data_IF_234171668794
#
_entry.id   IF_234171668794
#
_cell.length_a   1.000
_cell.length_b   1.000
_cell.length_c   1.000
_cell.angle_alpha   90.00
_cell.angle_beta   90.00
_cell.angle_gamma   90.00
#
_symmetry.space_group_name_H-M   'P 1'
#
loop_
_entity.id
_entity.type
_entity.pdbx_description
1 polymer ?
#
# COMPACT_ATOMS: atom_id res chain seq x y z
N UNK A 1 4.58 13.13 -25.33
CA UNK A 1 3.69 13.27 -24.18
C UNK A 1 3.76 12.03 -23.28
N UNK A 2 4.31 12.22 -22.08
CA UNK A 2 4.42 11.15 -21.10
C UNK A 2 3.62 11.43 -19.83
N UNK A 3 2.59 12.29 -19.91
CA UNK A 3 1.68 12.44 -18.79
C UNK A 3 0.58 11.40 -18.79
N UNK A 4 0.24 10.84 -19.96
CA UNK A 4 -0.77 9.79 -20.00
C UNK A 4 -0.31 8.55 -19.25
N UNK A 5 0.99 8.26 -19.28
CA UNK A 5 1.53 7.15 -18.52
C UNK A 5 1.33 7.38 -17.02
N UNK A 6 1.63 8.59 -16.55
CA UNK A 6 1.42 8.91 -15.15
C UNK A 6 -0.05 8.80 -14.78
N UNK A 7 -0.93 9.25 -15.65
CA UNK A 7 -2.36 9.16 -15.36
C UNK A 7 -2.81 7.71 -15.27
N UNK A 8 -2.33 6.86 -16.18
CA UNK A 8 -2.72 5.46 -16.16
C UNK A 8 -2.23 4.78 -14.89
N UNK A 9 -1.01 5.09 -14.45
CA UNK A 9 -0.50 4.46 -13.23
C UNK A 9 -1.21 4.98 -12.00
N UNK A 10 -1.48 6.28 -11.92
CA UNK A 10 -2.27 6.83 -10.82
C UNK A 10 -3.63 6.15 -10.74
N UNK A 11 -4.30 6.00 -11.88
CA UNK A 11 -5.63 5.38 -11.88
C UNK A 11 -5.56 3.90 -11.51
N UNK A 12 -4.53 3.20 -11.97
CA UNK A 12 -4.39 1.78 -11.64
C UNK A 12 -4.24 1.59 -10.13
N UNK A 13 -3.33 2.34 -9.51
CA UNK A 13 -3.14 2.24 -8.06
C UNK A 13 -4.40 2.66 -7.31
N UNK A 14 -5.07 3.73 -7.79
CA UNK A 14 -6.29 4.19 -7.16
C UNK A 14 -7.35 3.10 -7.14
N UNK A 15 -7.63 2.50 -8.29
CA UNK A 15 -8.70 1.50 -8.35
C UNK A 15 -8.33 0.25 -7.59
N UNK A 16 -7.05 -0.14 -7.63
CA UNK A 16 -6.58 -1.25 -6.81
C UNK A 16 -6.94 -1.04 -5.34
N UNK A 17 -6.48 0.06 -4.75
CA UNK A 17 -6.73 0.24 -3.33
C UNK A 17 -8.19 0.53 -3.03
N UNK A 18 -8.90 1.18 -3.96
CA UNK A 18 -10.32 1.38 -3.74
C UNK A 18 -11.04 0.04 -3.58
N UNK A 19 -10.68 -0.94 -4.41
CA UNK A 19 -11.30 -2.26 -4.28
C UNK A 19 -10.88 -2.92 -2.98
N UNK A 20 -9.57 -2.93 -2.70
CA UNK A 20 -9.04 -3.56 -1.50
C UNK A 20 -9.72 -3.04 -0.24
N UNK A 21 -9.99 -1.74 -0.17
CA UNK A 21 -10.58 -1.18 1.03
C UNK A 21 -12.10 -1.10 0.99
N UNK A 22 -12.72 -1.18 -0.19
CA UNK A 22 -14.17 -1.18 -0.24
C UNK A 22 -14.71 -2.53 0.19
N UNK A 23 -13.90 -3.59 0.03
CA UNK A 23 -14.37 -4.91 0.43
C UNK A 23 -14.54 -5.00 1.95
N UNK A 24 -13.89 -4.11 2.68
CA UNK A 24 -13.68 -4.29 4.12
C UNK A 24 -14.94 -4.10 4.96
N UNK A 25 -15.69 -3.00 4.85
CA UNK A 25 -16.87 -2.87 5.72
C UNK A 25 -18.02 -3.77 5.34
N UNK A 26 -18.09 -4.19 4.08
CA UNK A 26 -19.27 -4.91 3.58
C UNK A 26 -19.25 -6.36 4.05
N UNK A 27 -18.16 -7.08 3.79
CA UNK A 27 -18.18 -8.54 3.89
C UNK A 27 -18.45 -9.07 5.30
N UNK A 28 -18.11 -8.36 6.38
CA UNK A 28 -18.53 -8.89 7.69
C UNK A 28 -20.04 -8.96 7.83
N UNK A 29 -20.76 -7.92 7.41
CA UNK A 29 -22.21 -7.92 7.53
C UNK A 29 -22.82 -8.99 6.62
N UNK A 30 -22.32 -9.12 5.40
CA UNK A 30 -22.84 -10.13 4.48
C UNK A 30 -22.58 -11.53 5.00
N UNK A 31 -21.39 -11.77 5.55
CA UNK A 31 -21.06 -13.08 6.09
C UNK A 31 -21.91 -13.40 7.31
N UNK A 32 -22.13 -12.41 8.18
CA UNK A 32 -22.99 -12.61 9.34
C UNK A 32 -24.41 -12.93 8.92
N UNK A 33 -24.93 -12.22 7.92
CA UNK A 33 -26.29 -12.48 7.46
C UNK A 33 -26.39 -13.85 6.79
N UNK A 34 -25.34 -14.27 6.07
CA UNK A 34 -25.36 -15.57 5.42
C UNK A 34 -25.29 -16.68 6.46
N UNK A 35 -24.52 -16.46 7.54
CA UNK A 35 -24.51 -17.43 8.64
C UNK A 35 -25.86 -17.50 9.32
N UNK A 36 -26.50 -16.35 9.53
CA UNK A 36 -27.85 -16.34 10.09
C UNK A 36 -28.85 -16.97 9.12
N UNK A 37 -28.63 -16.79 7.82
CA UNK A 37 -29.50 -17.38 6.81
C UNK A 37 -29.08 -18.82 6.51
N UNK A 108 -13.83 -8.70 19.06
CA UNK A 108 -13.09 -9.61 18.18
C UNK A 108 -12.59 -8.88 16.94
N UNK A 109 -13.54 -8.40 16.13
CA UNK A 109 -13.28 -7.59 14.94
C UNK A 109 -12.67 -8.39 13.81
N UNK A 110 -12.34 -9.66 14.08
CA UNK A 110 -11.80 -10.56 13.07
C UNK A 110 -11.92 -11.99 13.57
N UNK A 111 -12.71 -12.79 12.85
CA UNK A 111 -12.79 -14.21 13.14
C UNK A 111 -11.66 -14.97 12.45
N UNK A 112 -11.67 -16.29 12.62
CA UNK A 112 -10.66 -17.12 11.95
C UNK A 112 -10.81 -17.02 10.43
N UNK A 113 -12.06 -16.99 9.95
CA UNK A 113 -12.29 -16.92 8.51
C UNK A 113 -12.23 -15.49 8.00
N UNK A 114 -12.73 -14.54 8.77
CA UNK A 114 -12.85 -13.16 8.28
C UNK A 114 -11.48 -12.55 8.04
N UNK A 115 -10.53 -12.77 8.95
CA UNK A 115 -9.20 -12.22 8.76
C UNK A 115 -8.52 -12.75 7.52
N UNK A 116 -8.88 -13.98 7.11
CA UNK A 116 -8.28 -14.56 5.92
C UNK A 116 -8.67 -13.79 4.67
N UNK A 117 -9.90 -13.26 4.62
CA UNK A 117 -10.34 -12.54 3.43
C UNK A 117 -9.61 -11.22 3.27
N UNK A 118 -8.98 -10.71 4.32
CA UNK A 118 -8.16 -9.51 4.19
C UNK A 118 -6.68 -9.84 4.07
N UNK A 119 -6.27 -11.01 4.58
CA UNK A 119 -4.86 -11.38 4.50
C UNK A 119 -4.50 -12.00 3.16
N UNK A 120 -5.49 -12.57 2.46
CA UNK A 120 -5.19 -13.32 1.25
C UNK A 120 -4.78 -12.41 0.10
N UNK A 121 -5.43 -11.25 -0.03
CA UNK A 121 -5.08 -10.33 -1.11
C UNK A 121 -3.63 -9.88 -0.99
N UNK A 122 -3.16 -9.65 0.22
CA UNK A 122 -1.78 -9.21 0.41
C UNK A 122 -0.81 -10.38 0.30
N UNK A 123 -1.21 -11.56 0.77
CA UNK A 123 -0.31 -12.71 0.72
C UNK A 123 -0.04 -13.15 -0.71
N UNK A 124 -1.08 -13.26 -1.54
CA UNK A 124 -0.89 -13.73 -2.91
C UNK A 124 -0.08 -12.71 -3.70
N UNK A 125 -0.30 -11.42 -3.45
CA UNK A 125 0.49 -10.38 -4.11
C UNK A 125 1.94 -10.44 -3.67
N UNK A 126 2.19 -10.67 -2.37
CA UNK A 126 3.55 -10.83 -1.88
C UNK A 126 4.24 -12.02 -2.54
N UNK A 127 3.51 -13.11 -2.77
CA UNK A 127 4.12 -14.29 -3.35
C UNK A 127 4.39 -14.09 -4.84
N UNK A 128 3.53 -13.36 -5.54
CA UNK A 128 3.67 -13.23 -6.98
C UNK A 128 4.37 -11.95 -7.44
N UNK A 129 4.87 -11.12 -6.52
CA UNK A 129 5.69 -10.00 -6.95
C UNK A 129 7.00 -10.41 -7.61
N UNK A 130 7.80 -11.35 -7.07
CA UNK A 130 9.10 -11.63 -7.70
C UNK A 130 8.98 -12.20 -9.10
N UNK A 131 7.93 -12.97 -9.39
CA UNK A 131 7.79 -13.55 -10.72
C UNK A 131 7.47 -12.49 -11.75
N UNK A 132 6.64 -11.50 -11.38
CA UNK A 132 6.41 -10.36 -12.26
C UNK A 132 7.70 -9.58 -12.46
N UNK A 133 8.55 -9.54 -11.42
CA UNK A 133 9.84 -8.89 -11.56
C UNK A 133 10.65 -9.39 -12.75
N UNK A 134 10.59 -10.70 -13.02
CA UNK A 134 11.34 -11.25 -14.15
C UNK A 134 10.52 -11.26 -15.42
N UNK A 135 9.20 -11.40 -15.30
CA UNK A 135 8.35 -11.40 -16.49
C UNK A 135 8.45 -10.06 -17.23
N UNK A 136 8.49 -8.95 -16.49
CA UNK A 136 8.59 -7.65 -17.15
C UNK A 136 9.91 -7.51 -17.88
N UNK A 137 10.96 -8.15 -17.39
CA UNK A 137 12.24 -8.14 -18.11
C UNK A 137 12.18 -9.02 -19.35
N UNK A 138 11.37 -10.07 -19.30
CA UNK A 138 11.29 -10.98 -20.44
C UNK A 138 10.46 -10.39 -21.58
N UNK A 139 9.34 -9.74 -21.28
CA UNK A 139 8.39 -9.34 -22.32
C UNK A 139 8.07 -7.85 -22.33
N UNK A 140 8.58 -7.08 -21.38
CA UNK A 140 8.24 -5.67 -21.33
C UNK A 140 7.07 -5.37 -20.42
N UNK A 141 6.78 -4.08 -20.27
CA UNK A 141 5.77 -3.59 -19.33
C UNK A 141 4.32 -3.60 -19.82
N UNK A 142 4.03 -3.18 -21.07
CA UNK A 142 2.61 -3.03 -21.47
C UNK A 142 1.77 -4.29 -21.36
N UNK A 143 2.31 -5.46 -21.73
CA UNK A 143 1.52 -6.69 -21.65
C UNK A 143 1.20 -7.07 -20.22
N UNK A 144 2.14 -7.03 -19.26
CA UNK A 144 1.74 -7.20 -17.86
C UNK A 144 0.72 -6.19 -17.38
N UNK A 145 0.84 -4.92 -17.77
CA UNK A 145 -0.13 -3.92 -17.30
C UNK A 145 -1.53 -4.24 -17.82
N UNK A 146 -1.62 -4.59 -19.10
CA UNK A 146 -2.93 -4.91 -19.67
C UNK A 146 -3.51 -6.19 -19.09
N UNK A 147 -2.67 -7.20 -18.87
CA UNK A 147 -3.15 -8.42 -18.22
C UNK A 147 -3.63 -8.13 -16.81
N UNK A 148 -2.98 -7.19 -16.12
CA UNK A 148 -3.46 -6.77 -14.83
C UNK A 148 -4.85 -6.15 -14.91
N UNK A 149 -5.06 -5.26 -15.89
CA UNK A 149 -6.40 -4.72 -16.11
C UNK A 149 -7.43 -5.83 -16.30
N UNK A 150 -7.13 -6.79 -17.18
CA UNK A 150 -8.12 -7.83 -17.50
C UNK A 150 -8.41 -8.73 -16.29
N UNK A 151 -7.36 -9.13 -15.56
CA UNK A 151 -7.55 -9.96 -14.38
C UNK A 151 -8.38 -9.22 -13.33
N UNK A 152 -8.07 -7.94 -13.10
CA UNK A 152 -8.83 -7.20 -12.09
C UNK A 152 -10.28 -7.02 -12.50
N UNK A 153 -10.54 -6.79 -13.78
CA UNK A 153 -11.92 -6.64 -14.24
C UNK A 153 -12.71 -7.92 -14.04
N UNK A 154 -12.15 -9.07 -14.46
CA UNK A 154 -12.86 -10.33 -14.31
C UNK A 154 -13.06 -10.67 -12.84
N UNK A 155 -12.04 -10.43 -12.02
CA UNK A 155 -12.17 -10.70 -10.59
C UNK A 155 -13.22 -9.82 -9.93
N UNK A 156 -13.31 -8.55 -10.35
CA UNK A 156 -14.30 -7.65 -9.77
C UNK A 156 -15.72 -8.10 -10.11
N UNK A 157 -15.96 -8.49 -11.36
CA UNK A 157 -17.28 -9.00 -11.70
C UNK A 157 -17.58 -10.30 -10.95
N UNK A 158 -16.60 -11.20 -10.87
CA UNK A 158 -16.81 -12.44 -10.13
C UNK A 158 -17.15 -12.19 -8.68
N UNK A 159 -16.48 -11.21 -8.05
CA UNK A 159 -16.76 -10.88 -6.66
C UNK A 159 -18.13 -10.23 -6.53
N UNK A 160 -18.55 -9.48 -7.55
CA UNK A 160 -19.89 -8.90 -7.53
C UNK A 160 -20.96 -9.98 -7.54
N UNK A 161 -20.74 -11.05 -8.31
CA UNK A 161 -21.80 -12.02 -8.50
C UNK A 161 -21.59 -13.30 -7.69
N UNK A 162 -20.45 -13.42 -7.01
CA UNK A 162 -20.15 -14.62 -6.23
C UNK A 162 -21.18 -14.82 -5.11
N UNK A 163 -21.44 -16.09 -4.80
CA UNK A 163 -22.45 -16.46 -3.81
C UNK A 163 -21.91 -17.32 -2.67
N UNK A 164 -20.70 -17.86 -2.79
CA UNK A 164 -20.16 -18.77 -1.79
C UNK A 164 -18.83 -18.24 -1.26
N UNK A 165 -18.38 -18.81 -0.15
CA UNK A 165 -17.17 -18.32 0.51
C UNK A 165 -15.92 -18.62 -0.31
N UNK A 166 -15.82 -19.84 -0.85
CA UNK A 166 -14.66 -20.21 -1.65
C UNK A 166 -14.49 -19.26 -2.83
N UNK A 167 -15.60 -18.80 -3.40
CA UNK A 167 -15.52 -17.87 -4.51
C UNK A 167 -15.06 -16.50 -4.05
N UNK A 168 -15.43 -16.10 -2.83
CA UNK A 168 -14.82 -14.91 -2.25
C UNK A 168 -13.31 -15.05 -2.15
N UNK A 169 -12.84 -16.21 -1.70
CA UNK A 169 -11.40 -16.45 -1.59
C UNK A 169 -10.71 -16.34 -2.95
N UNK A 170 -11.24 -17.03 -3.96
CA UNK A 170 -10.55 -17.04 -5.25
C UNK A 170 -10.64 -15.67 -5.91
N UNK A 171 -11.71 -14.92 -5.67
CA UNK A 171 -11.80 -13.57 -6.22
C UNK A 171 -10.80 -12.64 -5.56
N UNK A 172 -10.63 -12.75 -4.23
CA UNK A 172 -9.62 -11.96 -3.55
C UNK A 172 -8.21 -12.29 -4.06
N UNK A 173 -7.96 -13.58 -4.30
CA UNK A 173 -6.64 -13.98 -4.80
C UNK A 173 -6.39 -13.46 -6.22
N UNK A 174 -7.41 -13.50 -7.08
CA UNK A 174 -7.26 -12.95 -8.42
C UNK A 174 -7.03 -11.44 -8.38
N UNK A 175 -7.74 -10.74 -7.50
CA UNK A 175 -7.47 -9.33 -7.30
C UNK A 175 -6.03 -9.10 -6.87
N UNK A 176 -5.50 -9.98 -6.01
CA UNK A 176 -4.13 -9.83 -5.58
C UNK A 176 -3.12 -10.01 -6.70
N UNK A 177 -3.36 -11.02 -7.55
CA UNK A 177 -2.48 -11.24 -8.70
C UNK A 177 -2.50 -10.05 -9.64
N UNK A 178 -3.69 -9.54 -9.98
CA UNK A 178 -3.79 -8.38 -10.85
C UNK A 178 -3.17 -7.13 -10.25
N UNK A 179 -3.34 -6.96 -8.93
CA UNK A 179 -2.75 -5.82 -8.25
C UNK A 179 -1.24 -5.87 -8.30
N UNK A 180 -0.65 -7.04 -8.08
CA UNK A 180 0.81 -7.16 -8.19
C UNK A 180 1.26 -6.83 -9.61
N UNK A 181 0.60 -7.41 -10.61
CA UNK A 181 0.93 -7.12 -12.00
C UNK A 181 0.98 -5.62 -12.25
N UNK A 182 -0.16 -4.95 -12.05
CA UNK A 182 -0.25 -3.53 -12.40
C UNK A 182 0.69 -2.68 -11.55
N UNK A 183 0.77 -2.94 -10.24
CA UNK A 183 1.62 -2.14 -9.37
C UNK A 183 3.08 -2.22 -9.77
N UNK A 184 3.62 -3.44 -9.87
CA UNK A 184 5.05 -3.58 -10.16
C UNK A 184 5.37 -3.08 -11.56
N UNK A 185 4.56 -3.45 -12.55
CA UNK A 185 4.87 -3.03 -13.92
C UNK A 185 4.70 -1.53 -14.09
N UNK A 186 3.75 -0.91 -13.39
CA UNK A 186 3.56 0.52 -13.52
C UNK A 186 4.65 1.31 -12.83
N UNK A 187 5.08 0.87 -11.64
CA UNK A 187 6.20 1.54 -11.00
C UNK A 187 7.46 1.40 -11.84
N UNK A 188 7.70 0.21 -12.42
CA UNK A 188 8.84 0.06 -13.31
C UNK A 188 8.75 0.95 -14.53
N UNK A 189 7.56 1.09 -15.11
CA UNK A 189 7.41 1.92 -16.30
C UNK A 189 7.59 3.39 -15.99
N UNK A 190 7.06 3.86 -14.85
CA UNK A 190 7.33 5.23 -14.41
C UNK A 190 8.82 5.46 -14.25
N UNK A 191 9.50 4.57 -13.52
CA UNK A 191 10.94 4.73 -13.34
C UNK A 191 11.68 4.65 -14.66
N UNK A 192 11.10 4.00 -15.67
CA UNK A 192 11.76 3.86 -16.96
C UNK A 192 11.54 5.05 -17.89
N UNK A 193 10.41 5.74 -17.78
CA UNK A 193 10.12 6.88 -18.64
C UNK A 193 10.70 8.16 -18.08
N UNK A 194 10.70 8.30 -16.75
CA UNK A 194 11.20 9.49 -16.06
C UNK A 194 12.61 9.20 -15.55
N UNK A 195 13.60 9.44 -16.42
CA UNK A 195 14.97 9.06 -16.12
C UNK A 195 15.65 10.03 -15.15
N UNK A 196 15.26 11.30 -15.17
CA UNK A 196 15.87 12.28 -14.27
C UNK A 196 15.52 11.95 -12.82
N UNK A 197 16.45 12.22 -11.92
CA UNK A 197 16.25 11.88 -10.51
C UNK A 197 15.17 12.74 -9.87
N UNK A 198 15.29 14.06 -10.04
CA UNK A 198 14.34 14.98 -9.42
C UNK A 198 12.93 14.76 -9.96
N UNK A 199 12.79 14.62 -11.28
CA UNK A 199 11.48 14.35 -11.86
C UNK A 199 10.95 12.98 -11.45
N UNK A 200 11.84 12.00 -11.33
CA UNK A 200 11.43 10.69 -10.84
C UNK A 200 10.78 10.81 -9.47
N UNK A 201 11.42 11.55 -8.55
CA UNK A 201 10.81 11.75 -7.25
C UNK A 201 9.50 12.50 -7.30
N UNK A 202 9.46 13.58 -8.09
CA UNK A 202 8.26 14.40 -8.18
C UNK A 202 7.05 13.62 -8.70
N UNK A 203 7.28 12.65 -9.59
CA UNK A 203 6.16 11.88 -10.12
C UNK A 203 5.85 10.63 -9.28
N UNK A 204 6.86 10.05 -8.63
CA UNK A 204 6.59 8.99 -7.65
C UNK A 204 5.70 9.52 -6.54
N UNK A 205 5.91 10.78 -6.13
CA UNK A 205 5.03 11.37 -5.13
C UNK A 205 3.57 11.36 -5.57
N UNK A 206 3.30 11.82 -6.78
CA UNK A 206 1.92 11.92 -7.26
C UNK A 206 1.32 10.54 -7.47
N UNK A 207 2.11 9.59 -7.97
CA UNK A 207 1.59 8.24 -8.18
C UNK A 207 1.33 7.52 -6.87
N UNK A 208 2.11 7.84 -5.83
CA UNK A 208 1.85 7.29 -4.50
C UNK A 208 0.68 7.97 -3.82
N UNK A 209 0.41 9.23 -4.14
CA UNK A 209 -0.75 9.90 -3.59
C UNK A 209 -2.06 9.23 -3.92
N UNK A 210 -2.10 8.52 -5.05
CA UNK A 210 -3.23 7.70 -5.43
C UNK A 210 -3.50 6.41 -4.69
N UNK A 211 -2.44 5.86 -4.11
CA UNK A 211 -2.56 4.78 -3.13
C UNK A 211 -3.41 5.25 -1.95
N UNK A 212 -2.97 6.32 -1.28
CA UNK A 212 -3.62 6.87 -0.10
C UNK A 212 -4.90 7.64 -0.42
N UNK A 213 -5.18 7.90 -1.69
CA UNK A 213 -6.45 8.49 -2.08
C UNK A 213 -7.51 7.45 -2.41
N UNK A 214 -7.12 6.19 -2.57
CA UNK A 214 -8.07 5.11 -2.64
C UNK A 214 -8.31 4.55 -1.25
N UNK A 215 -7.24 4.42 -0.47
CA UNK A 215 -7.38 3.98 0.91
C UNK A 215 -8.28 4.92 1.71
N UNK A 216 -8.39 6.18 1.30
CA UNK A 216 -9.20 7.15 2.03
C UNK A 216 -10.65 7.17 1.58
N UNK A 217 -10.90 7.11 0.27
CA UNK A 217 -12.26 7.25 -0.25
C UNK A 217 -12.92 5.93 -0.57
N UNK A 218 -12.29 4.80 -0.24
CA UNK A 218 -12.93 3.52 -0.43
C UNK A 218 -14.18 3.32 0.41
N UNK A 219 -14.02 3.23 1.73
CA UNK A 219 -15.14 2.86 2.61
C UNK A 219 -16.32 3.80 2.52
N UNK A 220 -16.13 5.14 2.42
CA UNK A 220 -17.30 6.01 2.23
C UNK A 220 -18.11 5.68 0.98
N UNK A 221 -17.41 5.55 -0.15
CA UNK A 221 -18.04 5.13 -1.40
C UNK A 221 -18.80 3.83 -1.22
N UNK A 222 -18.15 2.83 -0.62
CA UNK A 222 -18.78 1.55 -0.42
C UNK A 222 -20.04 1.65 0.42
N UNK A 223 -19.98 2.37 1.53
CA UNK A 223 -21.14 2.47 2.43
C UNK A 223 -22.29 3.21 1.76
N UNK A 224 -22.00 4.32 1.09
CA UNK A 224 -23.07 5.08 0.44
C UNK A 224 -23.75 4.24 -0.64
N UNK A 225 -22.96 3.59 -1.50
CA UNK A 225 -23.57 2.84 -2.60
C UNK A 225 -24.27 1.59 -2.09
N UNK A 226 -23.72 0.93 -1.08
CA UNK A 226 -24.40 -0.22 -0.49
C UNK A 226 -25.68 0.18 0.24
N UNK A 227 -25.77 1.43 0.69
CA UNK A 227 -26.99 1.87 1.34
C UNK A 227 -28.07 2.21 0.33
N UNK A 228 -27.75 3.06 -0.66
CA UNK A 228 -28.79 3.57 -1.54
C UNK A 228 -29.27 2.52 -2.53
N UNK A 229 -28.37 2.01 -3.38
CA UNK A 229 -28.79 1.17 -4.50
C UNK A 229 -28.95 -0.28 -4.08
N UNK A 230 -27.86 -0.92 -3.69
CA UNK A 230 -27.91 -2.34 -3.39
C UNK A 230 -26.53 -2.89 -3.10
N UNK A 231 -26.42 -4.21 -3.25
CA UNK A 231 -25.17 -4.89 -2.91
C UNK A 231 -24.17 -4.83 -4.06
N UNK A 232 -24.64 -5.04 -5.29
CA UNK A 232 -23.75 -5.15 -6.44
C UNK A 232 -23.36 -3.80 -7.03
N UNK A 233 -23.92 -2.70 -6.53
CA UNK A 233 -23.70 -1.41 -7.17
C UNK A 233 -22.26 -0.92 -7.08
N UNK A 234 -21.58 -0.95 -5.92
CA UNK A 234 -20.19 -0.47 -5.90
C UNK A 234 -19.27 -1.30 -6.78
N UNK A 235 -19.46 -2.61 -6.81
CA UNK A 235 -18.58 -3.45 -7.62
C UNK A 235 -18.84 -3.24 -9.10
N UNK A 236 -20.10 -3.05 -9.50
CA UNK A 236 -20.37 -2.78 -10.90
C UNK A 236 -19.84 -1.41 -11.33
N UNK A 237 -19.91 -0.42 -10.43
CA UNK A 237 -19.34 0.89 -10.75
C UNK A 237 -17.82 0.79 -10.89
N UNK A 238 -17.17 0.06 -9.98
CA UNK A 238 -15.73 -0.11 -10.10
C UNK A 238 -15.36 -0.88 -11.36
N UNK A 239 -16.20 -1.82 -11.78
CA UNK A 239 -15.94 -2.54 -13.02
C UNK A 239 -16.06 -1.61 -14.23
N UNK A 240 -17.03 -0.70 -14.20
CA UNK A 240 -17.11 0.31 -15.26
C UNK A 240 -15.87 1.18 -15.29
N UNK A 241 -15.37 1.57 -14.12
CA UNK A 241 -14.15 2.37 -14.08
C UNK A 241 -12.95 1.60 -14.61
N UNK A 242 -12.86 0.31 -14.32
CA UNK A 242 -11.77 -0.50 -14.86
C UNK A 242 -11.90 -0.65 -16.38
N UNK A 243 -13.13 -0.73 -16.88
CA UNK A 243 -13.33 -0.73 -18.33
C UNK A 243 -12.80 0.56 -18.95
N UNK A 244 -13.14 1.70 -18.36
CA UNK A 244 -12.65 2.97 -18.90
C UNK A 244 -11.13 3.05 -18.85
N UNK A 245 -10.53 2.55 -17.76
CA UNK A 245 -9.06 2.56 -17.66
C UNK A 245 -8.43 1.68 -18.73
N UNK A 246 -8.99 0.48 -18.94
CA UNK A 246 -8.48 -0.38 -19.99
C UNK A 246 -8.63 0.21 -21.38
N UNK A 247 -9.72 0.96 -21.60
CA UNK A 247 -9.89 1.62 -22.89
C UNK A 247 -8.82 2.69 -23.10
N UNK A 248 -8.54 3.48 -22.07
CA UNK A 248 -7.45 4.46 -22.18
C UNK A 248 -6.12 3.75 -22.44
N UNK A 249 -5.90 2.60 -21.78
CA UNK A 249 -4.67 1.85 -22.02
C UNK A 249 -4.55 1.43 -23.47
N UNK A 250 -5.59 0.81 -24.01
CA UNK A 250 -5.58 0.42 -25.43
C UNK A 250 -5.41 1.62 -26.33
N UNK A 251 -5.87 2.79 -25.90
CA UNK A 251 -5.74 3.99 -26.72
C UNK A 251 -4.30 4.51 -26.73
N UNK A 252 -3.58 4.37 -25.63
CA UNK A 252 -2.22 4.91 -25.51
C UNK A 252 -1.16 3.82 -25.58
N UNK A 253 -1.25 2.80 -24.73
CA UNK A 253 -0.19 1.79 -24.66
C UNK A 253 -0.17 0.90 -25.90
N UNK A 254 -1.33 0.36 -26.27
CA UNK A 254 -1.45 -0.58 -27.38
C UNK A 254 -0.55 -1.79 -27.18
N UNK A 255 -0.90 -2.70 -26.26
CA UNK A 255 -0.08 -3.90 -26.06
C UNK A 255 -0.14 -4.85 -27.23
N UNK A 256 0.53 -4.49 -28.34
CA UNK A 256 0.43 -5.27 -29.56
C UNK A 256 1.34 -6.49 -29.53
N UNK A 257 2.64 -6.27 -29.49
CA UNK A 257 3.62 -7.33 -29.66
C UNK A 257 4.40 -7.57 -28.38
N UNK A 258 5.13 -8.69 -28.37
CA UNK A 258 6.04 -9.03 -27.29
C UNK A 258 7.42 -8.49 -27.63
N UNK A 259 7.93 -7.60 -26.77
CA UNK A 259 9.17 -6.88 -27.02
C UNK A 259 10.16 -7.13 -25.90
N UNK A 260 11.14 -8.02 -26.08
CA UNK A 260 12.12 -8.27 -25.03
C UNK A 260 12.89 -7.01 -24.67
N UNK A 261 13.30 -6.93 -23.41
CA UNK A 261 14.11 -5.81 -22.98
C UNK A 261 15.54 -5.97 -23.49
N UNK A 262 16.36 -4.94 -23.28
CA UNK A 262 17.66 -4.87 -23.93
C UNK A 262 18.70 -5.75 -23.23
N UNK A 263 18.86 -5.57 -21.92
CA UNK A 263 19.98 -6.15 -21.19
C UNK A 263 19.48 -7.01 -20.03
N UNK A 264 20.43 -7.58 -19.29
CA UNK A 264 20.13 -8.52 -18.22
C UNK A 264 19.50 -7.79 -17.04
N UNK A 265 19.28 -8.51 -15.94
CA UNK A 265 18.44 -7.97 -14.89
C UNK A 265 19.02 -7.97 -13.48
N UNK A 266 20.24 -8.46 -13.29
CA UNK A 266 20.86 -8.51 -11.96
C UNK A 266 19.94 -9.23 -10.98
N UNK A 267 19.89 -10.57 -11.02
CA UNK A 267 18.86 -11.33 -10.30
C UNK A 267 18.72 -10.97 -8.82
N UNK A 268 17.56 -11.33 -8.24
CA UNK A 268 17.24 -10.89 -6.88
C UNK A 268 18.25 -11.36 -5.86
N UNK A 269 18.91 -12.49 -6.11
CA UNK A 269 19.90 -12.98 -5.13
C UNK A 269 21.11 -12.06 -5.08
N UNK A 270 21.30 -11.21 -6.10
CA UNK A 270 22.41 -10.27 -6.10
C UNK A 270 22.00 -8.94 -5.47
N UNK A 271 20.73 -8.55 -5.64
CA UNK A 271 20.26 -7.31 -5.04
C UNK A 271 20.04 -7.48 -3.54
N UNK A 272 19.50 -8.62 -3.13
CA UNK A 272 19.19 -8.88 -1.72
C UNK A 272 20.44 -9.06 -0.86
N UNK A 273 21.63 -9.06 -1.44
CA UNK A 273 22.86 -9.02 -0.67
C UNK A 273 23.41 -7.62 -0.52
N UNK A 274 22.73 -6.63 -1.06
CA UNK A 274 23.17 -5.24 -0.95
C UNK A 274 22.67 -4.66 0.37
N UNK A 275 23.56 -4.11 1.21
CA UNK A 275 23.09 -3.59 2.50
C UNK A 275 22.22 -2.35 2.39
N UNK A 276 22.42 -1.50 1.38
CA UNK A 276 21.66 -0.26 1.30
C UNK A 276 20.24 -0.50 0.82
N UNK A 277 20.06 -1.39 -0.15
CA UNK A 277 18.72 -1.78 -0.56
C UNK A 277 17.99 -2.43 0.61
N UNK A 278 18.70 -3.21 1.42
CA UNK A 278 18.10 -3.81 2.59
C UNK A 278 17.67 -2.77 3.61
N UNK A 279 18.50 -1.74 3.83
CA UNK A 279 18.15 -0.69 4.77
C UNK A 279 16.91 0.06 4.30
N UNK A 280 16.85 0.41 3.01
CA UNK A 280 15.70 1.14 2.49
C UNK A 280 14.42 0.30 2.60
N UNK A 281 14.48 -0.97 2.19
CA UNK A 281 13.31 -1.82 2.28
C UNK A 281 12.87 -2.06 3.72
N UNK A 282 13.83 -2.17 4.64
CA UNK A 282 13.47 -2.36 6.03
C UNK A 282 12.83 -1.13 6.64
N UNK A 283 13.30 0.06 6.26
CA UNK A 283 12.67 1.28 6.74
C UNK A 283 11.23 1.37 6.26
N UNK A 284 11.00 1.11 4.97
CA UNK A 284 9.64 1.08 4.46
C UNK A 284 8.79 0.07 5.23
N UNK A 285 9.34 -1.14 5.41
CA UNK A 285 8.60 -2.22 6.06
C UNK A 285 8.16 -1.84 7.47
N UNK A 286 9.09 -1.33 8.29
CA UNK A 286 8.77 -1.04 9.67
C UNK A 286 7.86 0.19 9.79
N UNK A 287 8.16 1.25 9.03
CA UNK A 287 7.32 2.43 9.07
C UNK A 287 5.88 2.10 8.70
N UNK A 288 5.68 1.21 7.73
CA UNK A 288 4.32 0.87 7.35
C UNK A 288 3.69 -0.14 8.30
N UNK A 289 4.49 -1.05 8.86
CA UNK A 289 3.95 -2.02 9.81
C UNK A 289 3.42 -1.35 11.05
N UNK A 290 3.99 -0.19 11.42
CA UNK A 290 3.42 0.63 12.47
C UNK A 290 1.91 0.83 12.31
N UNK A 291 1.49 1.49 11.23
CA UNK A 291 0.07 1.74 11.04
C UNK A 291 -0.67 0.46 10.67
N UNK A 292 0.02 -0.52 10.07
CA UNK A 292 -0.64 -1.77 9.73
C UNK A 292 -1.11 -2.50 10.97
N UNK A 293 -0.38 -2.40 12.07
CA UNK A 293 -0.82 -2.99 13.33
C UNK A 293 -1.56 -2.00 14.22
N UNK A 294 -1.52 -0.70 13.90
CA UNK A 294 -2.28 0.27 14.67
C UNK A 294 -3.75 0.32 14.23
N UNK A 295 -4.01 0.16 12.93
CA UNK A 295 -5.37 0.35 12.42
C UNK A 295 -6.40 -0.56 13.06
N UNK A 296 -6.20 -1.88 13.15
CA UNK A 296 -7.28 -2.73 13.68
C UNK A 296 -7.45 -2.63 15.19
N UNK A 297 -6.37 -2.53 15.95
CA UNK A 297 -6.43 -2.71 17.40
C UNK A 297 -6.78 -1.45 18.17
N UNK A 298 -6.79 -0.29 17.54
CA UNK A 298 -7.12 0.94 18.24
C UNK A 298 -8.60 0.99 18.65
N UNK A 299 -9.55 0.65 17.77
CA UNK A 299 -10.97 0.73 18.20
C UNK A 299 -11.33 -0.24 19.31
N UNK A 300 -10.74 -1.43 19.33
CA UNK A 300 -11.02 -2.38 20.41
C UNK A 300 -10.62 -1.80 21.75
N UNK A 301 -9.39 -1.26 21.85
CA UNK A 301 -8.95 -0.66 23.10
C UNK A 301 -9.77 0.57 23.43
N UNK A 302 -10.19 1.33 22.41
CA UNK A 302 -10.99 2.53 22.66
C UNK A 302 -12.34 2.19 23.25
N UNK A 303 -13.01 1.17 22.71
CA UNK A 303 -14.35 0.81 23.18
C UNK A 303 -14.31 0.35 24.64
N UNK A 304 -13.17 -0.18 25.08
CA UNK A 304 -13.05 -0.60 26.46
C UNK A 304 -12.66 0.57 27.37
N UNK A 305 -11.69 1.38 26.95
CA UNK A 305 -11.13 2.39 27.85
C UNK A 305 -12.01 3.63 27.95
N UNK A 306 -12.70 4.01 26.86
CA UNK A 306 -13.53 5.20 26.86
C UNK A 306 -15.03 4.92 26.75
N UNK A 307 -15.42 3.72 26.33
CA UNK A 307 -16.82 3.38 26.10
C UNK A 307 -17.45 4.35 25.10
N UNK A 308 -16.71 4.63 24.03
CA UNK A 308 -17.15 5.63 23.01
C UNK A 308 -18.32 5.15 22.16
N UNK A 309 -19.01 6.08 21.49
CA UNK A 309 -20.16 5.72 20.61
C UNK A 309 -19.65 5.23 19.26
N UNK A 310 -20.54 4.67 18.42
CA UNK A 310 -20.12 4.07 17.12
C UNK A 310 -19.43 5.07 16.18
N UNK A 311 -19.77 6.35 16.21
CA UNK A 311 -19.22 7.28 15.23
C UNK A 311 -17.80 7.71 15.59
N UNK A 312 -17.50 7.82 16.89
CA UNK A 312 -16.17 8.25 17.31
C UNK A 312 -15.11 7.24 16.92
N UNK A 313 -15.48 5.98 16.72
CA UNK A 313 -14.54 5.00 16.22
C UNK A 313 -14.09 5.32 14.80
N UNK A 314 -15.04 5.72 13.94
CA UNK A 314 -14.68 6.04 12.57
C UNK A 314 -13.98 7.38 12.45
N UNK A 315 -14.45 8.38 13.21
CA UNK A 315 -13.91 9.72 13.07
C UNK A 315 -12.50 9.82 13.65
N UNK A 316 -12.13 8.86 14.52
CA UNK A 316 -10.84 8.95 15.20
C UNK A 316 -9.68 8.81 14.22
N UNK A 317 -9.84 8.02 13.16
CA UNK A 317 -8.73 7.69 12.28
C UNK A 317 -8.64 8.58 11.03
N UNK A 318 -9.58 9.51 10.84
CA UNK A 318 -9.48 10.41 9.68
C UNK A 318 -8.17 11.19 9.63
N UNK A 319 -7.62 11.71 10.73
CA UNK A 319 -6.36 12.47 10.62
C UNK A 319 -5.23 11.68 10.01
N UNK A 320 -5.14 10.38 10.31
CA UNK A 320 -4.04 9.58 9.78
C UNK A 320 -4.11 9.51 8.26
N UNK A 321 -5.30 9.24 7.71
CA UNK A 321 -5.43 9.10 6.26
C UNK A 321 -5.27 10.44 5.55
N UNK A 322 -5.89 11.50 6.10
CA UNK A 322 -5.78 12.83 5.49
C UNK A 322 -4.32 13.27 5.47
N UNK A 323 -3.63 13.14 6.61
CA UNK A 323 -2.24 13.55 6.69
C UNK A 323 -1.34 12.67 5.84
N UNK A 324 -1.68 11.39 5.68
CA UNK A 324 -0.90 10.54 4.78
C UNK A 324 -0.98 11.05 3.35
N UNK A 325 -2.19 11.36 2.89
CA UNK A 325 -2.35 11.91 1.54
C UNK A 325 -1.56 13.20 1.36
N UNK A 326 -1.73 14.15 2.29
CA UNK A 326 -1.06 15.44 2.17
C UNK A 326 0.45 15.26 2.22
N UNK A 327 0.95 14.48 3.18
CA UNK A 327 2.38 14.31 3.32
C UNK A 327 3.02 13.64 2.13
N UNK A 328 2.35 12.61 1.58
CA UNK A 328 2.85 12.00 0.35
C UNK A 328 2.98 13.04 -0.75
N UNK A 329 1.88 13.74 -1.05
CA UNK A 329 1.89 14.65 -2.20
C UNK A 329 2.89 15.79 -2.02
N UNK A 330 3.11 16.26 -0.79
CA UNK A 330 4.04 17.37 -0.59
C UNK A 330 5.48 16.87 -0.55
N UNK A 331 5.76 15.81 0.20
CA UNK A 331 7.15 15.43 0.39
C UNK A 331 7.72 14.72 -0.82
N UNK A 332 6.89 14.26 -1.76
CA UNK A 332 7.44 13.89 -3.06
C UNK A 332 8.34 14.96 -3.63
N UNK A 333 7.83 16.20 -3.69
CA UNK A 333 8.61 17.32 -4.20
C UNK A 333 9.59 17.84 -3.16
N UNK A 334 9.25 17.71 -1.87
CA UNK A 334 9.96 18.45 -0.85
C UNK A 334 11.12 17.68 -0.26
N UNK A 335 11.24 16.38 -0.57
CA UNK A 335 12.30 15.57 0.02
C UNK A 335 13.63 15.71 -0.71
N UNK A 336 13.63 16.20 -1.95
CA UNK A 336 14.89 16.36 -2.67
C UNK A 336 15.62 17.62 -2.25
N UNK A 337 14.97 18.52 -1.51
CA UNK A 337 15.62 19.74 -1.04
C UNK A 337 16.28 19.55 0.31
N UNK A 338 15.67 18.79 1.21
CA UNK A 338 16.26 18.54 2.51
C UNK A 338 17.28 17.41 2.45
N UNK A 339 17.05 16.44 1.58
CA UNK A 339 17.89 15.23 1.52
C UNK A 339 16.97 14.07 1.88
N UNK A 340 17.05 13.01 1.08
CA UNK A 340 16.13 11.90 1.28
C UNK A 340 16.49 11.10 2.52
N UNK A 341 17.78 11.03 2.86
CA UNK A 341 18.19 10.34 4.08
C UNK A 341 17.74 11.10 5.33
N UNK A 342 17.86 12.42 5.32
CA UNK A 342 17.38 13.22 6.45
C UNK A 342 15.87 13.12 6.57
N UNK A 343 15.17 13.11 5.44
CA UNK A 343 13.72 12.97 5.46
C UNK A 343 13.32 11.64 6.07
N UNK A 344 13.97 10.54 5.66
CA UNK A 344 13.62 9.23 6.23
C UNK A 344 13.97 9.14 7.70
N UNK A 345 15.10 9.74 8.12
CA UNK A 345 15.50 9.71 9.52
C UNK A 345 14.47 10.43 10.39
N UNK A 346 14.11 11.66 10.01
CA UNK A 346 13.11 12.39 10.78
C UNK A 346 11.75 11.71 10.72
N UNK A 347 11.43 11.05 9.60
CA UNK A 347 10.18 10.31 9.54
C UNK A 347 10.13 9.16 10.52
N UNK A 348 11.22 8.38 10.62
CA UNK A 348 11.26 7.29 11.59
C UNK A 348 11.17 7.81 13.01
N UNK A 349 11.92 8.87 13.34
CA UNK A 349 11.85 9.43 14.68
C UNK A 349 10.42 9.88 15.01
N UNK A 350 9.76 10.55 14.06
CA UNK A 350 8.45 11.13 14.35
C UNK A 350 7.39 10.05 14.50
N UNK A 351 7.41 9.03 13.64
CA UNK A 351 6.42 7.96 13.78
C UNK A 351 6.66 7.19 15.08
N UNK A 352 7.93 7.01 15.46
CA UNK A 352 8.21 6.35 16.73
C UNK A 352 7.68 7.13 17.92
N UNK A 353 7.94 8.43 17.95
CA UNK A 353 7.48 9.25 19.07
C UNK A 353 5.96 9.29 19.11
N UNK A 354 5.30 9.36 17.96
CA UNK A 354 3.85 9.42 17.95
C UNK A 354 3.24 8.12 18.47
N UNK A 355 3.76 6.97 18.02
CA UNK A 355 3.21 5.71 18.50
C UNK A 355 3.49 5.52 19.99
N UNK A 356 4.64 6.01 20.46
CA UNK A 356 4.91 5.95 21.90
C UNK A 356 3.95 6.85 22.68
N UNK A 357 3.52 7.96 22.08
CA UNK A 357 2.68 8.91 22.79
C UNK A 357 1.20 8.54 22.73
N UNK A 358 0.81 7.67 21.80
CA UNK A 358 -0.61 7.31 21.68
C UNK A 358 -1.22 6.79 22.98
N UNK A 359 -0.66 5.76 23.66
CA UNK A 359 -1.41 5.11 24.76
C UNK A 359 -1.70 6.00 25.96
N UNK A 360 -1.29 7.26 25.93
CA UNK A 360 -1.52 8.18 27.03
C UNK A 360 -2.80 9.00 26.87
N UNK A 361 -3.56 8.79 25.79
CA UNK A 361 -4.72 9.60 25.53
C UNK A 361 -5.85 9.30 26.52
N UNK A 362 -6.84 10.19 26.54
CA UNK A 362 -8.04 10.02 27.34
C UNK A 362 -9.31 9.97 26.50
N UNK A 363 -9.49 10.93 25.58
CA UNK A 363 -10.61 10.95 24.66
C UNK A 363 -10.09 10.98 23.23
N UNK A 364 -10.96 11.23 22.26
CA UNK A 364 -10.47 11.41 20.89
C UNK A 364 -9.70 12.72 20.74
N UNK A 365 -10.00 13.70 21.61
CA UNK A 365 -9.19 14.91 21.64
C UNK A 365 -7.75 14.58 21.99
N UNK A 366 -7.52 13.48 22.70
CA UNK A 366 -6.17 13.04 22.96
C UNK A 366 -5.54 12.29 21.80
N UNK A 367 -6.36 11.70 20.93
CA UNK A 367 -5.87 10.92 19.81
C UNK A 367 -5.88 11.67 18.49
N UNK A 368 -6.20 12.97 18.49
CA UNK A 368 -6.17 13.74 17.25
C UNK A 368 -4.73 13.96 16.78
N UNK A 369 -3.85 14.42 17.67
CA UNK A 369 -2.51 14.82 17.23
C UNK A 369 -1.60 13.63 16.93
N UNK A 370 -1.50 12.60 17.77
CA UNK A 370 -0.61 11.48 17.45
C UNK A 370 -0.91 10.81 16.12
N UNK A 371 -2.19 10.75 15.72
CA UNK A 371 -2.49 10.14 14.43
C UNK A 371 -2.01 10.99 13.27
N UNK A 372 -2.11 12.32 13.40
CA UNK A 372 -1.55 13.20 12.39
C UNK A 372 -0.05 12.99 12.29
N UNK A 373 0.64 12.91 13.43
CA UNK A 373 2.06 12.62 13.40
C UNK A 373 2.38 11.33 12.69
N UNK A 374 1.64 10.26 13.01
CA UNK A 374 1.88 8.95 12.41
C UNK A 374 1.74 9.02 10.88
N UNK A 375 0.61 9.55 10.41
CA UNK A 375 0.37 9.59 8.98
C UNK A 375 1.38 10.45 8.24
N UNK A 376 1.68 11.63 8.79
CA UNK A 376 2.63 12.54 8.18
C UNK A 376 4.01 11.87 8.05
N UNK A 377 4.45 11.19 9.10
CA UNK A 377 5.77 10.58 9.09
C UNK A 377 5.84 9.38 8.15
N UNK A 378 4.78 8.59 8.08
CA UNK A 378 4.78 7.45 7.16
C UNK A 378 4.80 7.94 5.72
N UNK A 379 4.07 9.02 5.43
CA UNK A 379 4.15 9.62 4.10
C UNK A 379 5.56 10.07 3.76
N UNK A 380 6.21 10.79 4.69
CA UNK A 380 7.61 11.16 4.51
C UNK A 380 8.47 9.96 4.14
N UNK A 381 8.38 8.90 4.94
CA UNK A 381 9.26 7.73 4.76
C UNK A 381 9.05 7.13 3.38
N UNK A 382 7.80 6.78 3.04
CA UNK A 382 7.56 6.08 1.78
C UNK A 382 7.92 6.95 0.58
N UNK A 383 7.45 8.20 0.58
CA UNK A 383 7.65 9.10 -0.54
C UNK A 383 9.10 9.49 -0.73
N UNK A 384 9.94 9.36 0.31
CA UNK A 384 11.36 9.60 0.12
C UNK A 384 12.18 8.32 -0.08
N UNK A 385 11.59 7.14 0.16
CA UNK A 385 12.35 5.90 0.02
C UNK A 385 12.07 5.13 -1.26
N UNK A 386 11.06 5.49 -2.04
CA UNK A 386 10.92 4.83 -3.34
C UNK A 386 11.92 5.31 -4.40
N UNK A 387 12.03 6.61 -4.69
CA UNK A 387 13.04 7.05 -5.68
C UNK A 387 14.45 6.66 -5.29
N UNK A 388 14.72 6.44 -4.01
CA UNK A 388 16.07 6.05 -3.61
C UNK A 388 16.34 4.61 -4.00
N UNK A 389 15.31 3.77 -4.03
CA UNK A 389 15.47 2.43 -4.61
C UNK A 389 15.85 2.52 -6.07
N UNK A 390 15.11 3.33 -6.83
CA UNK A 390 15.47 3.53 -8.23
C UNK A 390 16.90 4.01 -8.41
N UNK A 391 17.32 4.94 -7.55
CA UNK A 391 18.64 5.55 -7.68
C UNK A 391 19.75 4.58 -7.29
N UNK A 392 19.53 3.77 -6.26
CA UNK A 392 20.52 2.77 -5.88
C UNK A 392 20.76 1.79 -7.01
N UNK A 393 19.68 1.33 -7.65
CA UNK A 393 19.87 0.44 -8.81
C UNK A 393 20.64 1.15 -9.92
N UNK A 394 20.25 2.40 -10.24
CA UNK A 394 20.99 3.13 -11.27
C UNK A 394 22.47 3.24 -10.95
N UNK A 395 22.83 3.37 -9.67
CA UNK A 395 24.20 3.65 -9.30
C UNK A 395 25.07 2.40 -9.20
N UNK A 396 24.56 1.29 -8.66
CA UNK A 396 25.41 0.16 -8.30
C UNK A 396 25.22 -1.08 -9.17
N UNK A 397 24.24 -1.11 -10.06
CA UNK A 397 23.90 -2.35 -10.75
C UNK A 397 23.46 -2.01 -12.17
N UNK A 398 22.80 -2.96 -12.83
CA UNK A 398 22.23 -2.74 -14.15
C UNK A 398 20.87 -2.06 -13.99
N UNK A 399 20.62 -1.07 -14.82
CA UNK A 399 19.46 -0.19 -14.66
C UNK A 399 18.22 -0.80 -15.32
N UNK A 400 17.62 -1.75 -14.62
CA UNK A 400 16.26 -2.21 -14.89
C UNK A 400 15.52 -2.28 -13.55
N UNK A 401 14.26 -1.89 -13.55
CA UNK A 401 13.60 -1.50 -12.31
C UNK A 401 12.49 -2.43 -11.84
N UNK A 402 12.04 -3.36 -12.68
CA UNK A 402 11.02 -4.28 -12.24
C UNK A 402 11.45 -5.11 -11.05
N UNK A 403 12.71 -5.54 -11.05
CA UNK A 403 13.17 -6.46 -10.01
C UNK A 403 13.41 -5.77 -8.68
N UNK A 404 13.69 -4.46 -8.68
CA UNK A 404 13.87 -3.76 -7.42
C UNK A 404 12.54 -3.19 -6.91
N UNK A 405 11.62 -2.82 -7.80
CA UNK A 405 10.32 -2.45 -7.28
C UNK A 405 9.48 -3.65 -6.89
N UNK A 406 9.87 -4.86 -7.33
CA UNK A 406 9.32 -6.07 -6.73
C UNK A 406 9.58 -6.09 -5.22
N UNK A 407 10.84 -5.84 -4.82
CA UNK A 407 11.18 -5.82 -3.39
C UNK A 407 10.49 -4.65 -2.69
N UNK A 408 10.50 -3.47 -3.32
CA UNK A 408 9.85 -2.31 -2.72
C UNK A 408 8.37 -2.57 -2.45
N UNK A 409 7.72 -3.37 -3.30
CA UNK A 409 6.32 -3.69 -3.07
C UNK A 409 6.14 -4.86 -2.11
N UNK A 410 7.11 -5.78 -2.05
CA UNK A 410 7.07 -6.83 -1.05
C UNK A 410 7.13 -6.23 0.34
N UNK A 411 7.82 -5.11 0.50
CA UNK A 411 7.85 -4.45 1.81
C UNK A 411 6.44 -3.99 2.24
N UNK A 412 5.76 -3.24 1.37
CA UNK A 412 4.38 -2.83 1.62
C UNK A 412 3.50 -4.02 1.97
N UNK A 413 3.54 -5.05 1.12
CA UNK A 413 2.64 -6.19 1.32
C UNK A 413 2.98 -6.98 2.57
N UNK A 414 4.27 -7.07 2.93
CA UNK A 414 4.65 -7.71 4.18
C UNK A 414 4.10 -6.96 5.36
N UNK A 415 4.08 -5.62 5.28
CA UNK A 415 3.42 -4.86 6.32
C UNK A 415 1.94 -5.18 6.42
N UNK A 416 1.25 -5.21 5.27
CA UNK A 416 -0.21 -5.35 5.28
C UNK A 416 -0.71 -6.78 5.40
N UNK A 417 0.17 -7.78 5.37
CA UNK A 417 -0.25 -9.18 5.38
C UNK A 417 -0.34 -9.77 6.78
N UNK A 418 0.76 -9.72 7.53
CA UNK A 418 0.82 -10.28 8.87
C UNK A 418 0.44 -9.21 9.89
N UNK A 419 -0.09 -8.10 9.41
CA UNK A 419 -0.39 -6.98 10.27
C UNK A 419 -1.43 -7.28 11.32
N UNK A 420 -2.69 -7.49 10.90
CA UNK A 420 -3.77 -7.67 11.89
C UNK A 420 -3.62 -8.89 12.77
N UNK A 421 -3.16 -10.01 12.20
CA UNK A 421 -3.00 -11.24 12.98
C UNK A 421 -2.03 -11.03 14.14
N UNK A 422 -0.78 -10.69 13.83
CA UNK A 422 0.22 -10.50 14.87
C UNK A 422 -0.14 -9.36 15.80
N UNK A 423 -0.75 -8.30 15.25
CA UNK A 423 -1.19 -7.20 16.10
C UNK A 423 -2.17 -7.66 17.16
N UNK A 424 -3.23 -8.35 16.75
CA UNK A 424 -4.21 -8.82 17.71
C UNK A 424 -3.64 -9.83 18.69
N UNK A 425 -2.78 -10.73 18.21
CA UNK A 425 -2.18 -11.72 19.09
C UNK A 425 -1.35 -11.05 20.18
N UNK A 426 -0.44 -10.15 19.79
CA UNK A 426 0.43 -9.51 20.77
C UNK A 426 -0.38 -8.60 21.69
N UNK A 427 -1.42 -7.95 21.17
CA UNK A 427 -2.25 -7.11 22.02
C UNK A 427 -3.01 -7.94 23.05
N UNK A 428 -3.41 -9.16 22.68
CA UNK A 428 -4.08 -10.02 23.65
C UNK A 428 -3.08 -10.58 24.67
N UNK A 429 -1.84 -10.84 24.24
CA UNK A 429 -0.88 -11.49 25.11
C UNK A 429 -0.38 -10.55 26.20
N UNK A 430 0.19 -9.41 25.82
CA UNK A 430 0.82 -8.51 26.78
C UNK A 430 0.04 -7.21 26.98
N UNK A 431 -0.68 -6.72 25.99
CA UNK A 431 -1.49 -5.52 26.14
C UNK A 431 -1.22 -4.51 25.05
N UNK A 432 -2.10 -3.50 25.02
CA UNK A 432 -1.99 -2.45 23.99
C UNK A 432 -0.83 -1.50 24.26
N UNK A 433 -0.64 -0.95 25.46
CA UNK A 433 0.49 -0.03 25.66
C UNK A 433 1.85 -0.68 25.39
N UNK A 434 2.00 -1.96 25.72
CA UNK A 434 3.26 -2.63 25.46
C UNK A 434 3.50 -2.82 23.97
N UNK A 435 2.45 -3.17 23.22
CA UNK A 435 2.58 -3.27 21.77
C UNK A 435 3.02 -1.93 21.18
N UNK A 436 2.37 -0.84 21.60
CA UNK A 436 2.71 0.47 21.07
C UNK A 436 4.15 0.86 21.45
N UNK A 437 4.56 0.56 22.68
CA UNK A 437 5.91 0.89 23.11
C UNK A 437 6.95 0.10 22.32
N UNK A 438 6.68 -1.18 22.06
CA UNK A 438 7.61 -2.01 21.29
C UNK A 438 7.76 -1.46 19.88
N UNK A 439 6.64 -1.14 19.23
CA UNK A 439 6.70 -0.59 17.88
C UNK A 439 7.48 0.72 17.87
N UNK A 440 7.20 1.60 18.84
CA UNK A 440 7.88 2.88 18.89
C UNK A 440 9.38 2.74 19.08
N UNK A 441 9.79 1.86 20.00
CA UNK A 441 11.21 1.69 20.27
C UNK A 441 11.92 1.07 19.07
N UNK A 442 11.26 0.14 18.37
CA UNK A 442 11.87 -0.45 17.18
C UNK A 442 12.07 0.60 16.10
N UNK A 443 11.07 1.46 15.89
CA UNK A 443 11.22 2.53 14.91
C UNK A 443 12.36 3.49 15.28
N UNK A 444 12.38 3.94 16.53
CA UNK A 444 13.42 4.87 16.96
C UNK A 444 14.79 4.23 16.85
N UNK A 445 14.91 2.92 17.08
CA UNK A 445 16.21 2.27 17.02
C UNK A 445 16.65 2.01 15.60
N UNK A 446 15.71 1.80 14.68
CA UNK A 446 16.11 1.67 13.27
C UNK A 446 16.46 3.03 12.67
N UNK A 447 15.90 4.11 13.19
CA UNK A 447 16.12 5.45 12.62
C UNK A 447 17.58 5.78 12.32
N UNK A 448 18.56 5.52 13.20
CA UNK A 448 19.94 5.92 12.88
C UNK A 448 20.55 5.19 11.70
N UNK A 449 19.99 4.06 11.27
CA UNK A 449 20.57 3.33 10.15
C UNK A 449 20.39 4.08 8.84
N UNK A 450 19.41 4.97 8.76
CA UNK A 450 19.20 5.75 7.54
C UNK A 450 20.28 6.80 7.32
N UNK A 451 21.32 6.81 8.16
CA UNK A 451 22.46 7.69 7.92
C UNK A 451 23.41 7.11 6.88
N UNK A 452 23.33 5.81 6.62
CA UNK A 452 24.21 5.18 5.65
C UNK A 452 23.77 5.42 4.22
N UNK A 453 22.58 5.96 4.00
CA UNK A 453 22.07 6.20 2.67
C UNK A 453 22.45 7.57 2.12
N UNK A 454 23.29 8.32 2.82
CA UNK A 454 23.65 9.65 2.35
C UNK A 454 24.66 9.55 1.21
N UNK A 455 24.58 10.53 0.31
CA UNK A 455 25.42 10.50 -0.88
C UNK A 455 26.87 10.83 -0.52
N UNK A 456 27.81 10.07 -1.08
CA UNK A 456 29.24 10.30 -0.78
C UNK A 456 29.71 11.72 -1.10
N UNK A 457 29.17 12.37 -2.15
CA UNK A 457 29.68 13.73 -2.30
C UNK A 457 29.14 14.72 -1.27
#
# INVERSE_FOLDING_TARGET
SRKLILFIVFLALLLDNMLLTVVVPIIPSYLYSIKHEKNATEIQTARPVHTASISDSFQSIFSYYDNSTMVTGNATRDLTLHQTATQHMVTNASAVPSDCPSEDKDLLNENVQVGLLFASKATVQLITNPFIGLLTNRIGYPIPIFAGFCIMFVSTIMFAFSSSYAFLLIARSLQGIGSSCSSVAGMGMLASVYTDDEERGNVMGIALGGLAMGVLVGPPFGSVLYEFVGKTAPFLVLAALVLLDGAIQLFVLQPSRVQPESQKGTPLTTLLKDPYILIAAGSICFANMGIAMLEPALPIWMMETMCSRKWQLGVAFLPASISYLIGTNIFGILAHKMGRWLCALLGMIIVGVSILCIPFAKNIYGLIAPNFGVGFAIGMVDSSMMPIMGYLVDLRHVSVYGSVYAIADVAFCMGYAIGPSAGGAIAKAIGFPWLMTIIGIIDILFAPLCFFLRSPPQVQLVESGGALVQPGGSLRLSCAASGFPVNRYSMRWYRQAPGKEREWVAGMSSAGDRSSYEDSVKGRFTISRDDARNTVYLQMNSLKPEDTAVYYCNVNVGFEYWGQGTQVTVSSK
#
